data_IF_979316696332
#
_entry.id   IF_979316696332
#
_cell.length_a   1.000
_cell.length_b   1.000
_cell.length_c   1.000
_cell.angle_alpha   90.00
_cell.angle_beta   90.00
_cell.angle_gamma   90.00
#
_symmetry.space_group_name_H-M   'P 1'
#
loop_
_entity.id
_entity.type
_entity.pdbx_description
1 polymer ?
#
# COMPACT_ATOMS: atom_id res chain seq x y z
N UNK A 1 -2.37 -16.01 -4.57
CA UNK A 1 -3.06 -16.13 -3.71
C UNK A 1 -4.63 -14.90 -3.52
N UNK A 2 -5.50 -15.66 -2.73
CA UNK A 2 -6.96 -14.74 -2.83
C UNK A 2 -6.69 -13.96 -1.63
N UNK A 3 -7.03 -12.35 -1.64
CA UNK A 3 -7.71 -11.39 -0.73
C UNK A 3 -8.79 -10.37 -0.90
N UNK A 4 -9.37 -10.51 0.43
CA UNK A 4 -10.21 -10.34 0.75
C UNK A 4 -10.54 -8.17 0.68
N UNK A 5 -11.13 -7.47 -0.28
CA UNK A 5 -10.61 -6.32 0.42
C UNK A 5 -12.42 -5.55 0.44
N UNK A 6 -12.44 -4.81 0.96
CA UNK A 6 -13.86 -3.94 0.85
C UNK A 6 -14.30 -2.96 -0.37
N UNK A 7 -13.15 -2.46 -0.83
CA UNK A 7 -13.59 -1.85 -2.46
C UNK A 7 -13.27 -2.63 -3.53
N UNK A 8 -12.66 -3.00 -3.58
CA UNK A 8 -12.63 -4.33 -5.12
C UNK A 8 -12.81 -5.79 -4.71
N UNK A 9 -13.46 -6.13 -3.77
CA UNK A 9 -14.30 -7.40 -3.58
C UNK A 9 -13.17 -8.09 -3.06
N UNK A 10 -12.93 -9.33 -3.70
CA UNK A 10 -12.10 -10.68 -3.54
C UNK A 10 -11.09 -10.56 -4.69
N UNK A 11 -9.96 -10.18 -5.08
CA UNK A 11 -8.94 -10.09 -6.01
C UNK A 11 -8.18 -11.29 -5.70
N UNK A 12 -7.38 -11.71 -6.84
CA UNK A 12 -6.20 -12.82 -6.79
C UNK A 12 -4.66 -11.78 -7.24
N UNK A 13 -4.07 -12.07 -6.33
CA UNK A 13 -2.16 -11.59 -6.04
C UNK A 13 -1.42 -12.72 -6.61
N UNK A 14 -0.57 -12.13 -6.68
CA UNK A 14 0.90 -13.20 -7.13
C UNK A 14 2.16 -12.99 -5.79
N UNK A 15 2.22 -13.78 -4.64
CA UNK A 15 3.14 -13.46 -4.11
C UNK A 15 4.70 -12.96 -4.11
N UNK A 16 4.84 -12.59 -5.30
CA UNK A 16 5.97 -11.14 -5.79
C UNK A 16 5.10 -9.98 -5.80
N UNK A 17 3.92 -9.44 -5.34
CA UNK A 17 3.22 -8.30 -5.11
C UNK A 17 3.04 -8.13 -4.06
N UNK A 18 3.30 -8.99 -2.94
CA UNK A 18 2.85 -8.55 -1.37
C UNK A 18 4.40 -7.87 -1.03
N UNK A 19 4.02 -6.98 -0.46
CA UNK A 19 5.16 -5.68 0.43
C UNK A 19 4.96 -6.35 1.61
N UNK A 20 6.05 -6.82 2.53
CA UNK A 20 6.11 -6.96 3.88
C UNK A 20 7.12 -6.05 4.41
N UNK A 21 6.41 -5.17 5.30
CA UNK A 21 6.51 -4.16 6.02
C UNK A 21 7.32 -5.37 7.28
N UNK A 22 8.54 -5.09 7.36
CA UNK A 22 9.31 -5.25 8.67
C UNK A 22 9.04 -4.72 9.85
N UNK A 23 8.82 -3.47 10.01
CA UNK A 23 8.34 -3.01 10.74
C UNK A 23 6.81 -2.38 11.10
N UNK A 24 5.84 -2.67 11.18
CA UNK A 24 4.58 -2.20 10.88
C UNK A 24 4.44 -0.72 11.30
N UNK A 25 3.14 -0.48 10.01
CA UNK A 25 2.71 1.06 10.31
C UNK A 25 2.22 1.61 11.84
N UNK A 26 2.97 2.65 12.28
CA UNK A 26 2.28 3.47 13.25
C UNK A 26 1.10 3.06 13.69
N UNK A 27 0.30 2.77 14.90
CA UNK A 27 -1.17 2.23 14.26
C UNK A 27 -1.72 1.07 14.43
N UNK A 28 -1.17 0.63 13.33
CA UNK A 28 -1.40 -0.88 12.77
C UNK A 28 -0.84 -1.78 13.18
N UNK A 29 -0.29 -2.15 14.70
CA UNK A 29 1.27 -2.96 14.74
C UNK A 29 1.03 -4.58 14.53
N UNK A 30 -0.21 -4.79 14.39
CA UNK A 30 -0.34 -6.35 13.61
C UNK A 30 0.11 -6.83 12.67
N UNK A 31 -0.53 -5.96 11.76
CA UNK A 31 -0.56 -5.41 10.34
C UNK A 31 0.53 -5.34 9.26
N UNK A 32 1.62 -6.49 8.97
CA UNK A 32 2.85 -6.34 8.15
C UNK A 32 2.72 -6.43 6.59
N UNK A 33 1.62 -6.85 5.81
CA UNK A 33 1.59 -7.32 4.37
C UNK A 33 0.58 -6.66 4.21
N UNK A 34 0.79 -5.85 2.85
CA UNK A 34 0.11 -5.00 1.87
C UNK A 34 0.58 -5.43 0.56
N UNK A 35 -0.83 -4.91 0.03
CA UNK A 35 -0.18 -4.96 -1.74
C UNK A 35 -0.74 -3.48 -2.26
N UNK A 36 -0.08 -3.19 -3.41
CA UNK A 36 -0.70 -1.66 -3.61
C UNK A 36 -1.27 -2.15 -5.22
N UNK A 37 -2.58 -1.78 -5.17
CA UNK A 37 -3.48 -1.41 -6.01
C UNK A 37 -3.47 -0.47 -6.86
N UNK A 38 -4.05 -0.22 -8.37
CA UNK A 38 -4.70 0.93 -8.93
C UNK A 38 -5.45 1.14 -8.63
N UNK A 39 -5.72 2.72 -8.74
CA UNK A 39 -7.43 2.90 -8.13
C UNK A 39 -7.93 2.90 -9.68
N UNK A 40 -9.54 2.60 -9.78
CA UNK A 40 -10.20 2.59 -10.77
C UNK A 40 -10.01 3.47 -11.83
N UNK A 41 -9.52 4.92 -11.66
CA UNK A 41 -9.18 5.81 -12.23
C UNK A 41 -7.35 6.18 -12.69
N UNK A 42 -7.39 5.27 -13.91
CA UNK A 42 -6.17 4.70 -14.38
C UNK A 42 -4.91 6.52 -15.03
N UNK A 43 -5.84 7.19 -14.86
CA UNK A 43 -4.93 8.72 -15.31
C UNK A 43 -4.85 9.18 -13.86
N UNK A 44 -5.58 8.72 -12.39
CA UNK A 44 -5.18 9.33 -11.68
C UNK A 44 -3.59 9.55 -10.72
N UNK A 45 -3.20 9.76 -10.15
CA UNK A 45 -1.96 9.72 -9.50
C UNK A 45 -2.17 9.13 -7.97
N UNK A 46 -3.44 8.68 -7.48
CA UNK A 46 -3.37 7.65 -6.23
C UNK A 46 -3.76 6.49 -6.84
N UNK A 47 -3.43 5.86 -5.58
CA UNK A 47 -3.21 4.07 -5.20
C UNK A 47 -3.66 3.89 -4.25
N UNK A 48 -4.11 2.28 -3.96
CA UNK A 48 -4.43 1.84 -2.60
C UNK A 48 -3.38 0.89 -1.98
N UNK A 49 -2.82 1.26 -0.73
CA UNK A 49 -2.29 0.15 -0.02
C UNK A 49 -2.68 -0.49 0.80
N UNK A 50 -3.31 -1.26 0.07
CA UNK A 50 -4.31 -2.34 0.86
C UNK A 50 -3.56 -3.43 1.99
N UNK A 51 -4.06 -3.86 2.78
CA UNK A 51 -4.04 -4.78 3.75
C UNK A 51 -4.47 -5.87 3.29
N UNK A 52 -3.41 -7.16 3.50
CA UNK A 52 -3.95 -8.56 2.96
C UNK A 52 -4.46 -9.28 4.36
N UNK A 53 -4.14 -8.46 5.43
CA UNK A 53 -4.63 -9.05 7.01
C UNK A 53 -5.96 -8.69 7.23
N UNK A 54 -6.48 -7.23 6.74
CA UNK A 54 -7.53 -6.61 7.29
C UNK A 54 -8.43 -6.02 6.07
N UNK A 55 -9.81 -6.56 5.96
CA UNK A 55 -10.27 -6.28 4.46
C UNK A 55 -10.97 -4.86 4.42
N UNK A 56 -10.58 -3.80 5.70
CA UNK A 56 -11.21 -2.76 5.91
C UNK A 56 -10.01 -1.56 6.27
N UNK A 57 -8.81 -2.18 5.73
CA UNK A 57 -7.61 -1.24 6.12
C UNK A 57 -7.34 -1.09 4.49
N UNK A 58 -7.21 0.01 3.97
CA UNK A 58 -6.56 0.34 3.21
C UNK A 58 -6.17 1.95 2.86
N UNK A 59 -4.85 2.50 2.66
CA UNK A 59 -4.33 3.54 2.50
C UNK A 59 -4.37 3.98 1.09
N UNK A 60 -4.46 5.32 0.61
CA UNK A 60 -4.49 6.31 -0.26
C UNK A 60 -3.32 6.72 -0.56
N UNK A 61 -2.22 6.39 -1.38
CA UNK A 61 -1.43 6.85 -1.24
C UNK A 61 -0.84 7.27 -2.89
N UNK A 62 -0.10 8.26 -2.79
CA UNK A 62 0.37 8.72 -4.16
C UNK A 62 1.77 8.91 -4.37
N UNK A 63 2.62 9.07 -5.51
CA UNK A 63 3.55 9.34 -5.70
C UNK A 63 3.57 10.95 -5.34
N UNK A 64 4.50 11.44 -4.13
CA UNK A 64 4.95 12.68 -3.66
C UNK A 64 5.53 13.72 -4.76
N UNK A 65 5.99 13.04 -5.66
CA UNK A 65 6.77 14.16 -6.72
C UNK A 65 5.79 14.37 -7.76
N UNK A 66 4.71 13.58 -7.66
CA UNK A 66 3.43 14.01 -8.48
C UNK A 66 2.84 15.89 -7.85
N UNK A 67 3.22 16.31 -7.22
CA UNK A 67 2.61 17.16 -6.59
C UNK A 67 3.69 18.54 -5.67
N UNK A 68 5.00 17.62 -5.39
CA UNK A 68 6.52 18.33 -4.59
C UNK A 68 7.12 18.01 -5.63
N UNK A 69 7.55 18.59 -6.40
CA UNK A 69 8.89 18.40 -7.43
C UNK A 69 10.63 18.18 -6.39
N UNK A 70 10.29 19.25 -5.26
CA UNK A 70 11.29 19.59 -4.47
C UNK A 70 11.23 18.89 -3.43
N UNK A 71 10.87 18.14 -3.14
CA UNK A 71 10.55 17.10 -1.78
C UNK A 71 11.91 16.06 -2.03
N UNK A 72 12.72 16.31 -0.42
CA UNK A 72 13.61 15.40 -0.42
C UNK A 72 13.75 14.76 0.91
N UNK A 73 14.24 13.27 0.98
CA UNK A 73 13.76 12.15 2.24
C UNK A 73 15.60 12.06 1.99
N UNK A 74 15.97 12.42 3.39
CA UNK A 74 16.95 11.62 4.31
C UNK A 74 16.67 10.61 4.57
N UNK A 75 16.94 9.41 3.43
CA UNK A 75 16.78 7.84 4.14
C UNK A 75 18.08 7.13 5.25
N UNK A 76 16.96 7.50 6.52
CA UNK A 76 18.42 6.74 7.81
C UNK A 76 17.88 5.36 7.22
N UNK A 77 19.40 4.46 7.52
CA UNK A 77 19.51 3.25 7.32
C UNK A 77 19.85 2.71 8.98
N UNK A 78 18.69 2.26 9.58
CA UNK A 78 18.72 1.87 10.57
C UNK A 78 18.03 -0.25 10.03
N UNK A 79 19.40 -0.80 10.34
CA UNK A 79 19.53 -2.47 9.80
C UNK A 79 19.18 -3.29 11.38
#
# INVERSE_FOLDING_TARGET
MVVNTKRFGQIEIESNQMIVFESPILGFGDLKNYVLLPSEDKNGPFEFLQSVENENLSFIVTDPFVFFLNMNFGLNHNG
#
